data_IF_310484118910
#
_entry.id   IF_310484118910
#
_cell.length_a   1.000
_cell.length_b   1.000
_cell.length_c   1.000
_cell.angle_alpha   90.00
_cell.angle_beta   90.00
_cell.angle_gamma   90.00
#
_symmetry.space_group_name_H-M   'P 1'
#
loop_
_entity.id
_entity.type
_entity.pdbx_description
1 polymer ?
#
# COMPACT_ATOMS: atom_id res chain seq x y z
N UNK A 1 -13.85 -40.63 11.01
CA UNK A 1 -13.76 -39.26 11.87
C UNK A 1 -14.12 -37.66 11.02
N UNK A 2 -15.26 -37.31 10.02
CA UNK A 2 -14.67 -35.94 9.69
C UNK A 2 -14.37 -34.77 10.59
N UNK A 3 -13.03 -34.41 10.25
CA UNK A 3 -12.61 -33.25 10.71
C UNK A 3 -13.30 -32.19 10.58
N UNK A 4 -14.73 -32.00 11.22
CA UNK A 4 -15.03 -30.35 11.27
C UNK A 4 -14.58 -29.42 11.33
N UNK A 5 -13.84 -28.85 10.62
CA UNK A 5 -13.02 -28.00 10.84
C UNK A 5 -14.28 -26.36 11.08
N UNK A 6 -13.87 -26.08 12.52
CA UNK A 6 -14.97 -24.70 13.35
C UNK A 6 -14.59 -23.35 12.46
N UNK A 7 -14.98 -22.91 11.62
CA UNK A 7 -15.42 -21.74 11.19
C UNK A 7 -14.23 -21.22 10.30
N UNK A 8 -14.92 -20.01 9.19
CA UNK A 8 -14.29 -19.56 8.16
C UNK A 8 -12.79 -19.13 8.61
N UNK A 9 -11.96 -19.69 7.66
CA UNK A 9 -10.41 -18.98 8.30
C UNK A 9 -10.25 -17.37 7.69
N UNK A 10 -9.68 -16.74 8.83
CA UNK A 10 -9.41 -15.48 8.96
C UNK A 10 -8.80 -15.19 7.12
N UNK A 11 -9.02 -14.27 6.61
CA UNK A 11 -8.48 -13.37 5.49
C UNK A 11 -8.05 -11.93 5.53
N UNK A 12 -6.59 -11.80 5.18
CA UNK A 12 -6.37 -10.56 4.76
C UNK A 12 -7.09 -9.68 4.33
N UNK A 13 -7.42 -8.21 4.58
CA UNK A 13 -8.12 -7.56 3.87
C UNK A 13 -7.12 -6.38 2.92
N UNK A 14 -6.15 -7.06 2.78
CA UNK A 14 -5.02 -6.51 1.80
C UNK A 14 -3.92 -5.64 2.05
N UNK A 15 -3.46 -5.15 1.10
CA UNK A 15 -2.40 -3.77 1.53
C UNK A 15 -2.53 -2.87 0.62
N UNK A 16 -1.85 -1.32 1.66
CA UNK A 16 -1.99 -0.68 0.82
C UNK A 16 -0.21 -0.48 0.69
N UNK A 17 0.06 -0.43 -0.38
CA UNK A 17 1.67 -0.21 -1.09
C UNK A 17 2.32 1.02 -1.57
N UNK A 18 2.94 1.30 -0.66
CA UNK A 18 3.98 2.77 -1.37
C UNK A 18 4.86 2.60 -1.56
N UNK A 19 5.21 2.57 -2.96
CA UNK A 19 6.81 2.31 -3.58
C UNK A 19 7.30 3.75 -3.54
N UNK A 20 8.68 4.11 -3.45
CA UNK A 20 9.49 5.00 -3.74
C UNK A 20 10.67 4.72 -4.47
N UNK A 21 10.35 5.19 -5.93
CA UNK A 21 10.94 4.48 -7.21
C UNK A 21 12.73 4.92 -7.04
N UNK A 22 12.77 6.19 -6.31
CA UNK A 22 14.32 6.57 -6.38
C UNK A 22 14.94 6.34 -5.37
N UNK A 23 14.17 5.83 -4.43
CA UNK A 23 15.02 5.40 -3.57
C UNK A 23 15.35 3.32 -3.66
N UNK A 24 15.40 2.64 -4.76
CA UNK A 24 15.55 1.24 -4.85
C UNK A 24 17.32 1.49 -5.49
N UNK A 25 17.44 0.63 -5.16
CA UNK A 25 18.50 -0.21 -5.88
C UNK A 25 17.97 -0.93 -6.83
N UNK A 26 18.81 -0.99 -8.22
CA UNK A 26 18.58 -1.73 -9.81
C UNK A 26 20.06 -2.18 -9.26
N UNK A 27 19.69 -3.71 -8.87
CA UNK A 27 20.60 -4.65 -9.41
C UNK A 27 20.82 -5.06 -11.26
N UNK A 28 21.98 -4.12 -11.99
CA UNK A 28 21.20 -4.54 -13.48
C UNK A 28 21.92 -6.18 -13.49
N UNK A 29 22.87 -6.50 -12.75
CA UNK A 29 23.38 -7.80 -13.26
C UNK A 29 22.50 -8.91 -12.82
N UNK A 30 21.89 -8.58 -11.28
CA UNK A 30 20.87 -9.75 -11.38
C UNK A 30 19.48 -9.78 -11.89
N UNK A 31 18.89 -8.37 -12.45
CA UNK A 31 17.52 -8.02 -12.92
C UNK A 31 16.79 -7.78 -12.01
N UNK A 32 17.07 -7.63 -10.96
CA UNK A 32 16.40 -7.78 -9.50
C UNK A 32 16.80 -6.30 -8.73
N UNK A 33 15.62 -5.16 -8.49
CA UNK A 33 15.58 -4.09 -7.58
C UNK A 33 15.88 -4.88 -6.31
N UNK A 34 17.22 -4.85 -5.53
CA UNK A 34 17.03 -5.49 -4.17
C UNK A 34 17.88 -4.03 -3.24
N UNK A 35 16.64 -3.52 -2.78
CA UNK A 35 16.89 -2.62 -2.13
C UNK A 35 16.68 -1.33 -1.68
N UNK A 36 17.14 -0.78 -0.80
CA UNK A 36 17.60 0.97 -0.70
C UNK A 36 18.69 1.19 -1.12
N UNK A 37 18.79 2.41 -1.97
CA UNK A 37 19.90 3.33 -2.22
C UNK A 37 20.43 3.72 -0.56
N UNK A 38 21.33 3.86 -1.05
CA UNK A 38 22.45 4.09 0.59
C UNK A 38 21.38 5.39 1.43
N UNK A 39 21.15 4.58 2.68
CA UNK A 39 19.61 4.87 3.11
C UNK A 39 20.32 5.06 4.64
N UNK A 40 20.72 6.48 4.94
CA UNK A 40 21.99 7.20 6.25
C UNK A 40 20.42 7.33 7.43
N UNK A 41 20.82 7.77 8.37
CA UNK A 41 20.02 8.16 9.48
C UNK A 41 19.12 7.58 9.53
N UNK A 42 18.74 6.44 9.23
CA UNK A 42 17.32 5.59 9.23
C UNK A 42 17.13 5.27 11.51
N UNK A 43 15.70 6.07 11.39
CA UNK A 43 15.03 6.04 12.60
C UNK A 43 13.69 5.71 12.65
N UNK A 44 12.94 4.94 13.76
CA UNK A 44 11.87 4.45 13.54
C UNK A 44 11.56 4.71 15.03
N UNK A 45 10.27 5.32 15.45
CA UNK A 45 10.18 5.47 16.85
C UNK A 45 8.16 5.23 16.82
N UNK A 46 7.93 5.29 18.12
CA UNK A 46 6.17 5.04 18.52
C UNK A 46 6.34 5.47 19.45
N UNK A 47 5.65 6.69 19.62
CA UNK A 47 5.02 7.41 20.46
C UNK A 47 3.57 6.54 21.41
N UNK A 48 3.43 5.95 22.48
CA UNK A 48 2.32 5.72 23.12
C UNK A 48 0.93 6.69 23.72
N UNK A 49 1.96 8.10 23.38
CA UNK A 49 1.07 8.49 23.91
C UNK A 49 0.01 9.24 23.41
N UNK A 50 0.31 9.68 22.22
CA UNK A 50 -0.75 10.06 20.86
C UNK A 50 -0.84 8.74 19.89
N UNK A 51 -0.44 7.66 20.11
CA UNK A 51 -0.17 6.92 19.06
C UNK A 51 0.34 6.82 17.49
N UNK A 52 1.03 7.91 17.57
CA UNK A 52 1.83 7.91 16.33
C UNK A 52 3.10 7.43 16.01
N UNK A 53 3.52 6.39 15.43
CA UNK A 53 4.59 6.27 14.35
C UNK A 53 4.99 7.17 13.63
N UNK A 54 6.55 7.31 13.63
CA UNK A 54 7.18 8.17 12.73
C UNK A 54 8.61 7.05 12.31
N UNK A 55 8.85 7.46 11.16
CA UNK A 55 9.56 6.61 10.13
C UNK A 55 11.11 7.78 9.67
N UNK A 56 12.35 8.31 9.76
CA UNK A 56 13.07 9.28 8.96
C UNK A 56 14.19 8.41 8.80
N UNK A 57 14.45 8.90 7.71
CA UNK A 57 15.97 8.60 6.86
C UNK A 57 16.06 9.45 5.88
N UNK A 58 17.43 9.66 5.30
CA UNK A 58 18.33 10.16 4.61
C UNK A 58 18.30 9.54 3.30
N UNK A 59 18.48 10.10 1.96
CA UNK A 59 18.71 9.34 0.65
C UNK A 59 18.95 10.86 -0.03
N UNK A 60 20.40 10.97 -0.86
CA UNK A 60 20.85 11.95 -1.73
C UNK A 60 21.04 13.27 -0.70
N UNK A 61 20.61 13.16 0.50
CA UNK A 61 21.32 14.36 1.25
C UNK A 61 19.67 14.74 1.45
N UNK A 62 18.40 14.26 0.84
CA UNK A 62 17.22 14.97 1.15
C UNK A 62 16.43 13.77 2.93
N UNK A 63 15.85 14.64 3.43
CA UNK A 63 15.70 13.68 4.61
C UNK A 63 14.20 13.26 4.39
N UNK A 64 13.46 12.25 4.14
CA UNK A 64 12.34 11.67 4.39
C UNK A 64 11.73 11.37 5.89
N UNK A 65 10.51 11.97 5.85
CA UNK A 65 9.20 11.42 7.14
C UNK A 65 8.10 11.33 7.26
N UNK A 66 7.88 10.03 7.30
CA UNK A 66 7.18 9.34 7.06
C UNK A 66 6.11 9.55 8.77
N UNK A 67 5.05 10.19 9.25
CA UNK A 67 4.27 9.88 9.85
C UNK A 67 2.97 9.09 9.84
N UNK A 68 2.30 8.06 10.91
CA UNK A 68 1.57 7.35 10.91
C UNK A 68 0.36 7.30 12.03
N UNK A 69 -1.08 7.81 11.87
CA UNK A 69 -1.69 7.27 12.90
C UNK A 69 -3.23 6.92 12.43
N UNK A 70 -3.75 6.36 13.56
CA UNK A 70 -5.21 5.80 13.34
C UNK A 70 -6.11 6.77 14.03
N UNK A 71 -7.25 7.45 13.15
CA UNK A 71 -8.31 8.47 13.97
C UNK A 71 -9.28 6.48 14.25
N UNK A 72 -9.98 7.17 15.13
CA UNK A 72 -11.09 6.25 16.01
C UNK A 72 -11.81 6.75 15.34
N UNK A 73 -12.40 7.99 15.60
CA UNK A 73 -13.37 8.97 15.32
C UNK A 73 -13.89 8.88 14.40
N UNK A 74 -12.74 9.02 13.14
CA UNK A 74 -13.14 8.91 11.67
C UNK A 74 -12.90 7.83 10.81
N UNK A 75 -12.05 6.86 11.57
CA UNK A 75 -12.00 5.17 10.78
C UNK A 75 -10.69 5.21 9.81
N UNK A 76 -10.65 6.39 9.88
CA UNK A 76 -9.37 6.30 8.64
C UNK A 76 -7.98 6.19 9.65
N UNK A 77 -7.19 5.38 8.58
CA UNK A 77 -5.40 5.71 8.65
C UNK A 77 -5.00 6.55 7.78
N UNK A 78 -4.25 7.50 8.34
CA UNK A 78 -3.59 8.96 7.69
C UNK A 78 -2.31 8.84 7.75
N UNK A 79 -1.13 8.37 6.76
CA UNK A 79 0.05 8.78 6.63
C UNK A 79 0.49 10.10 6.06
N UNK A 80 1.15 10.81 6.70
CA UNK A 80 1.90 11.89 6.06
C UNK A 80 3.15 11.19 5.76
N UNK A 81 3.99 11.91 4.63
CA UNK A 81 4.59 11.63 3.79
C UNK A 81 5.64 13.13 3.46
N UNK A 82 7.03 13.36 3.63
CA UNK A 82 7.67 15.01 3.88
C UNK A 82 8.55 14.48 3.35
N UNK A 83 9.58 15.20 2.30
CA UNK A 83 10.39 15.61 1.77
C UNK A 83 11.24 17.16 2.33
N UNK A 84 12.57 16.71 2.87
CA UNK A 84 12.90 17.79 3.58
C UNK A 84 13.49 18.81 2.40
N UNK A 85 12.90 18.41 1.10
CA UNK A 85 13.12 19.61 0.01
C UNK A 85 12.64 19.58 -1.23
N UNK A 86 11.56 20.61 -1.66
CA UNK A 86 10.52 20.65 -2.27
C UNK A 86 11.24 20.12 -3.94
N UNK A 87 10.28 19.34 -4.43
CA UNK A 87 9.97 18.49 -5.78
C UNK A 87 10.97 17.11 -5.47
N UNK A 88 11.51 16.78 -4.05
CA UNK A 88 11.82 15.50 -4.08
C UNK A 88 10.69 14.61 -3.97
N UNK A 89 9.88 14.87 -3.09
CA UNK A 89 9.12 13.61 -2.98
C UNK A 89 8.01 12.71 -4.18
N UNK A 90 8.40 11.81 -4.51
CA UNK A 90 8.41 10.92 -5.47
C UNK A 90 7.93 9.97 -5.18
N UNK A 91 6.96 9.25 -4.99
CA UNK A 91 5.98 7.93 -4.98
C UNK A 91 4.74 7.32 -5.45
N UNK A 92 4.79 6.07 -5.62
CA UNK A 92 3.29 5.49 -6.19
C UNK A 92 2.60 4.98 -4.89
N UNK A 93 1.37 4.26 -4.89
CA UNK A 93 0.28 4.24 -4.23
C UNK A 93 -0.15 2.97 -5.01
N UNK A 94 -0.42 1.63 -4.49
CA UNK A 94 -1.75 1.22 -4.99
C UNK A 94 -1.95 -0.04 -4.24
N UNK A 95 -3.42 -0.40 -4.16
CA UNK A 95 -3.77 -1.69 -3.27
C UNK A 95 -3.61 -3.10 -3.83
N UNK A 96 -2.98 -3.82 -2.94
CA UNK A 96 -2.75 -5.32 -3.12
C UNK A 96 -3.21 -6.07 -2.29
N UNK A 97 -3.80 -6.79 -3.21
CA UNK A 97 -4.85 -8.37 -2.54
C UNK A 97 -3.24 -9.42 -1.54
N UNK A 98 -4.11 -9.91 -0.34
CA UNK A 98 -3.29 -10.81 0.00
C UNK A 98 -3.28 -11.69 -0.87
N UNK A 99 -2.24 -12.77 -1.21
CA UNK A 99 -1.80 -14.12 -1.91
C UNK A 99 -3.13 -14.68 -2.47
N UNK A 100 -3.09 -15.38 -4.09
CA UNK A 100 -4.46 -16.24 -4.49
C UNK A 100 -4.71 -17.02 -3.51
N UNK A 101 -5.65 -17.09 -2.96
CA UNK A 101 -6.17 -17.70 -1.85
C UNK A 101 -7.86 -18.22 -2.63
N UNK A 102 -8.07 -19.53 -2.62
CA UNK A 102 -9.12 -20.27 -2.86
C UNK A 102 -10.38 -19.48 -1.95
N UNK A 103 -10.27 -18.52 -1.11
CA UNK A 103 -11.26 -18.22 -0.20
C UNK A 103 -11.49 -17.06 -0.41
N UNK A 104 -10.53 -15.30 -0.80
CA UNK A 104 -11.15 -14.53 -1.55
C UNK A 104 -10.41 -14.14 -2.69
N UNK A 105 -11.32 -13.29 -3.68
CA UNK A 105 -10.73 -12.42 -4.47
C UNK A 105 -11.07 -11.02 -4.94
N UNK A 106 -10.37 -10.36 -6.01
CA UNK A 106 -10.43 -8.50 -6.00
C UNK A 106 -11.70 -8.66 -6.80
N UNK A 107 -12.67 -7.89 -5.93
CA UNK A 107 -13.68 -7.87 -6.55
C UNK A 107 -13.70 -6.41 -7.59
N UNK A 108 -13.57 -5.30 -7.03
CA UNK A 108 -12.94 -4.36 -7.31
C UNK A 108 -11.48 -4.08 -7.32
N UNK A 109 -10.65 -2.92 -8.27
CA UNK A 109 -9.45 -2.56 -8.07
C UNK A 109 -9.22 -1.19 -8.92
N UNK A 110 -9.95 0.15 -8.78
CA UNK A 110 -9.62 0.68 -10.16
C UNK A 110 -9.59 2.37 -9.51
N UNK A 111 -9.26 3.48 -10.49
CA UNK A 111 -9.49 4.77 -9.62
C UNK A 111 -10.77 5.10 -10.12
N UNK A 112 -11.67 5.84 -8.89
CA UNK A 112 -12.62 6.48 -9.44
C UNK A 112 -12.76 7.78 -9.80
N UNK A 113 -13.51 8.47 -10.37
CA UNK A 113 -13.80 9.52 -10.57
C UNK A 113 -12.78 11.35 -10.04
N UNK A 114 -13.24 11.02 -8.93
CA UNK A 114 -12.47 11.98 -8.23
C UNK A 114 -11.39 11.53 -7.58
N UNK A 115 -10.23 10.73 -7.92
CA UNK A 115 -9.02 10.21 -7.60
C UNK A 115 -8.79 9.47 -6.95
N UNK A 116 -9.44 8.86 -6.10
CA UNK A 116 -9.62 7.78 -5.09
C UNK A 116 -9.31 6.41 -5.84
N UNK A 117 -8.52 5.33 -5.21
CA UNK A 117 -8.51 4.03 -5.24
C UNK A 117 -9.65 3.36 -4.57
N UNK A 118 -10.59 2.93 -5.53
CA UNK A 118 -11.59 1.91 -4.76
C UNK A 118 -11.34 0.41 -4.89
N UNK A 119 -11.47 0.12 -3.82
CA UNK A 119 -10.59 -1.69 -3.78
C UNK A 119 -11.57 -2.83 -3.18
N UNK A 120 -12.21 -3.42 -3.24
CA UNK A 120 -12.71 -4.81 -2.38
C UNK A 120 -12.39 -5.76 -2.83
N UNK A 121 -12.47 -6.88 -1.48
CA UNK A 121 -12.07 -8.24 -1.44
C UNK A 121 -13.86 -8.50 -1.28
N UNK A 122 -13.64 -9.59 -1.93
CA UNK A 122 -15.08 -10.70 -1.64
C UNK A 122 -14.72 -12.08 -1.80
N UNK A 123 -15.72 -12.78 -1.35
CA UNK A 123 -15.36 -14.28 -1.28
C UNK A 123 -14.91 -14.67 -2.38
N UNK A 124 -14.25 -15.58 -2.69
CA UNK A 124 -14.17 -16.35 -3.72
C UNK A 124 -15.21 -17.81 -4.02
N UNK A 125 -15.67 -18.16 -2.87
CA UNK A 125 -17.22 -19.03 -2.73
C UNK A 125 -18.25 -18.37 -2.33
N UNK A 126 -19.14 -18.49 -3.28
CA UNK A 126 -20.46 -18.34 -2.74
C UNK A 126 -21.06 -18.71 -1.35
N UNK A 127 -20.29 -20.01 -0.93
CA UNK A 127 -20.73 -20.91 0.26
C UNK A 127 -19.85 -21.31 0.68
N UNK A 128 -20.16 -22.04 2.02
CA UNK A 128 -18.67 -22.79 2.84
C UNK A 128 -19.60 -23.91 3.55
N UNK A 129 -19.62 -24.61 3.75
CA UNK A 129 -20.50 -25.38 4.20
C UNK A 129 -21.64 -25.71 4.87
N UNK A 130 -22.72 -25.11 3.56
CA UNK A 130 -24.30 -24.50 3.71
C UNK A 130 -24.40 -23.27 4.03
N UNK A 131 -23.73 -22.44 4.35
CA UNK A 131 -23.88 -21.21 4.67
C UNK A 131 -23.05 -20.45 3.69
N UNK A 132 -23.99 -19.32 3.43
CA UNK A 132 -23.88 -18.37 2.34
C UNK A 132 -22.49 -17.31 2.66
N UNK A 133 -21.48 -17.16 2.10
CA UNK A 133 -20.36 -16.19 2.50
C UNK A 133 -20.45 -14.90 1.64
N UNK A 134 -21.33 -13.63 2.83
CA UNK A 134 -21.54 -12.74 2.19
C UNK A 134 -20.45 -11.43 2.97
N UNK A 135 -19.67 -11.67 3.40
CA UNK A 135 -18.42 -11.14 4.01
C UNK A 135 -17.48 -10.63 2.72
N UNK A 136 -17.62 -8.55 2.79
CA UNK A 136 -16.97 -8.03 1.95
C UNK A 136 -15.81 -7.00 2.20
N UNK A 137 -15.09 -6.74 2.08
CA UNK A 137 -14.29 -5.84 2.83
C UNK A 137 -13.56 -4.55 1.53
N UNK A 138 -13.85 -3.17 2.10
CA UNK A 138 -13.98 -2.43 0.74
C UNK A 138 -12.39 -1.53 1.26
N UNK A 139 -11.90 -0.63 1.04
CA UNK A 139 -10.91 -0.42 0.87
C UNK A 139 -11.25 1.00 -0.25
N UNK A 140 -10.67 2.56 0.46
CA UNK A 140 -10.58 3.71 0.05
C UNK A 140 -9.42 4.07 -0.15
N UNK A 141 -8.29 4.60 -0.60
CA UNK A 141 -7.16 5.59 -0.69
C UNK A 141 -7.25 6.95 -1.48
N UNK A 142 -6.96 7.38 -0.63
CA UNK A 142 -6.94 9.42 -1.19
C UNK A 142 -5.62 9.63 -1.08
N UNK A 143 -5.05 10.25 -2.27
CA UNK A 143 -3.88 10.90 -2.05
C UNK A 143 -4.05 12.22 -1.85
N UNK A 144 -3.46 13.21 -0.91
CA UNK A 144 -3.63 14.62 -0.85
C UNK A 144 -2.21 15.33 -1.10
N UNK A 145 -1.79 15.62 -2.10
CA UNK A 145 0.03 16.08 -2.27
C UNK A 145 0.24 17.78 -2.56
N UNK A 146 0.76 18.18 -1.80
CA UNK A 146 1.42 19.71 -1.94
C UNK A 146 2.56 19.77 -2.34
N UNK A 147 2.67 20.34 -3.74
CA UNK A 147 3.52 20.33 -5.08
C UNK A 147 2.99 19.62 -5.68
N UNK A 148 3.92 19.50 -6.50
CA UNK A 148 4.03 18.35 -7.79
C UNK A 148 2.96 18.26 -8.49
N UNK A 149 2.87 17.17 -9.09
CA UNK A 149 1.84 16.45 -10.24
C UNK A 149 1.48 14.97 -9.24
N UNK A 150 -0.20 14.73 -9.62
CA UNK A 150 -0.17 13.85 -9.19
C UNK A 150 -0.91 12.78 -10.57
N UNK A 151 -0.40 11.62 -10.82
CA UNK A 151 -1.30 10.84 -12.07
C UNK A 151 -1.74 9.85 -11.73
N UNK A 152 -2.93 9.68 -12.20
CA UNK A 152 -3.56 8.20 -12.19
C UNK A 152 -2.66 6.86 -13.53
N UNK A 153 -2.22 6.43 -13.03
CA UNK A 153 -1.44 5.06 -13.97
C UNK A 153 -1.43 3.89 -13.62
N UNK A 154 -1.54 3.10 -14.59
CA UNK A 154 -1.49 1.63 -14.10
C UNK A 154 -0.02 0.97 -14.10
N UNK A 155 0.84 1.53 -13.58
CA UNK A 155 2.01 1.34 -13.43
C UNK A 155 1.88 -0.40 -12.39
N UNK A 156 2.60 -1.56 -12.37
CA UNK A 156 2.57 -2.26 -11.18
C UNK A 156 4.13 -1.08 -9.86
N UNK A 157 3.95 -0.92 -9.04
CA UNK A 157 4.96 -0.56 -7.84
C UNK A 157 5.04 -1.72 -7.30
N UNK A 158 5.02 -2.92 -7.36
CA UNK A 158 5.04 -4.31 -6.40
C UNK A 158 5.81 -5.05 -7.93
N UNK A 159 6.79 -5.60 -7.31
CA UNK A 159 7.33 -6.88 -7.68
C UNK A 159 6.56 -7.92 -8.08
N UNK A 160 7.42 -8.06 -9.70
CA UNK A 160 7.30 -10.26 -9.74
C UNK A 160 7.35 -10.66 -9.14
N UNK A 161 6.81 -11.67 -7.44
CA UNK A 161 7.04 -12.20 -6.73
C UNK A 161 7.09 -11.64 -5.31
N UNK A 162 6.09 -10.54 -5.45
CA UNK A 162 5.97 -10.21 -4.08
C UNK A 162 4.39 -10.57 -3.71
N UNK A 163 4.15 -9.65 -2.81
CA UNK A 163 2.40 -10.00 -1.99
C UNK A 163 1.65 -10.04 -3.37
N UNK A 164 1.63 -9.60 -4.75
CA UNK A 164 0.92 -10.09 -5.71
C UNK A 164 1.43 -10.73 -6.82
N UNK A 165 1.37 -11.85 -6.81
CA UNK A 165 2.55 -12.58 -7.48
C UNK A 165 0.55 -12.61 -9.03
N UNK A 166 1.64 -12.14 -9.82
CA UNK A 166 0.49 -12.26 -11.61
C UNK A 166 0.06 -11.27 -11.82
N UNK A 167 -0.17 -10.19 -11.06
CA UNK A 167 -0.74 -8.75 -11.77
C UNK A 167 0.30 -8.04 -11.73
N UNK A 168 0.06 -7.71 -13.50
CA UNK A 168 0.65 -7.05 -14.16
C UNK A 168 0.80 -5.80 -14.46
N UNK A 169 -0.61 -5.18 -14.09
CA UNK A 169 -0.97 -4.00 -13.77
C UNK A 169 -1.82 -3.87 -13.01
N UNK A 170 -1.99 -2.61 -11.53
CA UNK A 170 -2.97 -2.53 -10.71
C UNK A 170 -3.01 -0.82 -10.85
N UNK A 171 -4.19 -0.20 -10.50
CA UNK A 171 -4.81 0.86 -10.74
C UNK A 171 -3.45 1.68 -9.51
N UNK A 172 -2.79 2.95 -9.68
CA UNK A 172 -1.61 3.48 -9.14
C UNK A 172 -2.12 4.88 -8.89
N UNK A 173 -1.50 5.36 -8.26
CA UNK A 173 -1.73 6.70 -8.01
C UNK A 173 -0.11 6.92 -7.68
N UNK A 174 0.43 8.03 -8.54
CA UNK A 174 1.31 8.47 -8.37
C UNK A 174 1.77 9.99 -8.33
N UNK A 175 2.61 9.91 -7.55
CA UNK A 175 2.93 11.64 -6.98
C UNK A 175 3.95 11.88 -7.72
N UNK A 176 4.76 13.11 -8.30
CA UNK A 176 6.01 13.49 -8.60
C UNK A 176 6.40 15.15 -8.66
N UNK A 177 7.42 15.19 -7.88
CA UNK A 177 8.24 16.00 -7.87
C UNK A 177 7.43 17.13 -6.82
N UNK A 178 6.54 15.90 -5.44
CA UNK A 178 6.10 16.79 -4.93
C UNK A 178 6.98 17.15 -3.66
N UNK A 179 6.01 17.59 -2.20
CA UNK A 179 7.09 18.13 -0.96
C UNK A 179 6.45 17.20 0.32
N UNK A 180 5.13 17.73 0.09
CA UNK A 180 4.16 16.55 1.00
C UNK A 180 3.37 15.82 0.68
N UNK A 181 2.94 14.77 1.28
CA UNK A 181 1.36 14.34 1.12
C UNK A 181 0.85 13.52 1.88
#
# INVERSE_FOLDING_TARGET
>A
MSKKSHGAQYQAAGCVLVGFPGHRYDDEEAGQTTGARDVQAYVRSLDMSNATAVTSYVVDGVTYTRTVFTSFEDNVTVMRIEASEKGKLNFDVCYAAPNKTNMVKIGINKITSDGMIEASLVPAKTESEGVANKLNCYTFIKVINEGGEQANTGKQTVREGGLVAGQTSVPTITVSDGTAA
#
